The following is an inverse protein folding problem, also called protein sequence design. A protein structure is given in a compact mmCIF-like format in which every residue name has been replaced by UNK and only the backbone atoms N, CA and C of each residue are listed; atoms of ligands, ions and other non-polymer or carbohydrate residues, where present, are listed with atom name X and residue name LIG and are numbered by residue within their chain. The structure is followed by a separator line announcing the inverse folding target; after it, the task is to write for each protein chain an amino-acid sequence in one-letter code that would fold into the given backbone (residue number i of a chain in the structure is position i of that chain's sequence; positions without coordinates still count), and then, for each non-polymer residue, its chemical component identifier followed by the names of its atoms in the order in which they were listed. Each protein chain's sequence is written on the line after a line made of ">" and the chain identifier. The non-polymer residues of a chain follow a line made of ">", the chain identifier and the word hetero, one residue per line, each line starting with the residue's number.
data_IF_599519358269
#
_entry.id   IF_599519358269
#
_cell.length_a   1.000
_cell.length_b   1.000
_cell.length_c   1.000
_cell.angle_alpha   90.00
_cell.angle_beta   90.00
_cell.angle_gamma   90.00
#
_symmetry.space_group_name_H-M   'P 1'
#
loop_
_entity.id
_entity.type
_entity.pdbx_description
1 polymer ?
#
# COMPACT_ATOMS: atom_id res chain seq x y z
N UNK A 1 0.28 20.95 14.67
CA UNK A 1 -0.61 20.38 13.96
C UNK A 1 0.02 19.11 12.65
N UNK A 2 0.62 18.17 12.90
CA UNK A 2 1.21 17.26 12.09
C UNK A 2 0.04 17.07 11.24
N UNK A 3 -0.02 17.28 10.03
CA UNK A 3 -1.07 17.23 8.54
C UNK A 3 -0.96 15.68 8.24
N UNK A 4 -2.55 14.72 8.62
CA UNK A 4 -2.02 13.24 8.36
C UNK A 4 -2.16 13.82 6.76
N UNK A 5 -1.22 12.29 6.74
CA UNK A 5 -1.37 12.28 5.18
C UNK A 5 -2.39 11.15 4.42
N UNK A 6 -2.76 10.37 5.73
CA UNK A 6 -3.85 9.41 5.55
C UNK A 6 -4.80 9.43 6.43
N UNK A 7 -6.37 9.43 6.31
CA UNK A 7 -7.03 9.59 7.30
C UNK A 7 -8.03 8.33 7.26
N UNK A 8 -8.47 7.68 7.99
CA UNK A 8 -8.91 6.29 8.73
C UNK A 8 -10.29 6.80 7.80
N UNK A 9 -11.07 5.30 7.07
CA UNK A 9 -12.20 5.03 6.07
C UNK A 9 -13.17 5.01 7.27
N UNK A 10 -14.47 5.88 6.82
CA UNK A 10 -15.31 5.70 7.73
C UNK A 10 -16.17 4.34 7.84
N UNK A 11 -15.95 3.39 6.73
CA UNK A 11 -16.33 2.30 6.15
C UNK A 11 -15.78 1.24 6.44
N UNK A 12 -15.58 -0.05 7.05
CA UNK A 12 -14.36 -1.00 7.20
C UNK A 12 -12.87 -1.05 7.89
N UNK A 13 -12.16 -1.50 7.23
CA UNK A 13 -10.66 -1.14 7.81
C UNK A 13 -9.70 -0.57 6.98
N UNK A 14 -8.94 0.09 7.26
CA UNK A 14 -7.49 0.83 6.34
C UNK A 14 -7.95 2.20 6.02
N UNK A 15 -7.09 2.37 5.33
CA UNK A 15 -6.71 3.95 4.99
C UNK A 15 -7.39 4.66 3.82
N UNK A 16 -7.43 6.08 3.54
CA UNK A 16 -7.32 6.45 2.16
C UNK A 16 -6.31 7.99 2.12
N UNK A 17 -5.54 8.28 1.24
CA UNK A 17 -5.43 9.16 1.45
C UNK A 17 -5.57 10.26 0.87
N UNK A 18 -5.32 11.41 1.92
CA UNK A 18 -5.94 12.61 1.83
C UNK A 18 -4.88 14.12 1.85
N UNK A 19 -3.49 13.88 1.52
CA UNK A 19 -2.84 14.86 1.16
C UNK A 19 -2.17 14.35 0.01
N UNK A 20 -1.47 15.30 -1.08
CA UNK A 20 -0.74 14.96 -2.45
C UNK A 20 0.44 14.10 -1.91
N UNK A 21 0.82 14.16 -0.95
CA UNK A 21 2.05 13.10 -0.25
C UNK A 21 1.59 11.80 -0.19
N UNK A 22 0.04 11.39 0.61
CA UNK A 22 -0.53 10.32 0.37
C UNK A 22 -0.67 9.60 -0.88
N UNK A 23 -1.14 11.09 -1.71
CA UNK A 23 -1.29 9.97 -3.46
C UNK A 23 -0.05 10.04 -3.78
N UNK A 24 1.15 10.41 -3.35
CA UNK A 24 2.55 10.34 -4.33
C UNK A 24 2.93 8.40 -3.80
N UNK A 25 3.16 9.21 -2.35
CA UNK A 25 3.16 7.36 -1.39
C UNK A 25 2.56 6.66 -2.44
N UNK A 26 1.10 6.23 -2.39
CA UNK A 26 0.36 5.28 -3.53
C UNK A 26 0.84 4.96 -4.61
N UNK A 27 1.02 6.31 -5.28
CA UNK A 27 1.36 6.23 -6.58
C UNK A 27 3.17 5.67 -7.00
N UNK A 28 3.97 5.76 -6.10
CA UNK A 28 5.72 5.23 -5.98
C UNK A 28 5.10 3.45 -5.65
N UNK A 29 4.19 3.29 -4.86
CA UNK A 29 3.91 2.76 -4.32
C UNK A 29 3.75 1.13 -5.56
N UNK A 30 2.61 1.78 -6.69
CA UNK A 30 2.16 0.82 -7.90
C UNK A 30 3.20 0.65 -9.12
N UNK A 31 3.98 1.84 -8.86
CA UNK A 31 5.03 1.94 -10.15
C UNK A 31 6.13 0.91 -9.38
N UNK A 32 6.27 0.69 -8.21
CA UNK A 32 7.15 -0.35 -7.75
C UNK A 32 6.65 -1.70 -7.65
N UNK A 33 5.48 -1.58 -7.84
CA UNK A 33 4.88 -3.14 -8.08
C UNK A 33 4.84 -3.59 -9.89
N UNK A 34 4.44 -2.40 -10.72
CA UNK A 34 4.24 -2.44 -12.18
C UNK A 34 6.19 -2.93 -12.58
N UNK A 35 6.66 -2.18 -12.21
CA UNK A 35 8.48 -2.42 -12.11
C UNK A 35 8.71 -3.89 -12.02
N UNK A 36 8.17 -4.29 -11.15
CA UNK A 36 9.00 -5.37 -10.30
C UNK A 36 8.28 -6.58 -11.16
N UNK A 37 7.16 -6.47 -11.11
CA UNK A 37 6.15 -7.29 -12.23
C UNK A 37 7.02 -7.73 -13.62
N UNK A 38 7.09 -6.32 -14.18
CA UNK A 38 7.64 -6.23 -15.57
C UNK A 38 9.53 -6.73 -15.28
N UNK A 39 9.95 -6.61 -14.38
CA UNK A 39 11.44 -7.03 -13.98
C UNK A 39 11.21 -8.80 -13.90
N UNK A 40 10.49 -9.05 -13.97
CA UNK A 40 10.21 -10.47 -13.30
C UNK A 40 10.29 -11.35 -14.36
N UNK A 41 9.04 -10.76 -15.26
CA UNK A 41 8.78 -10.80 -16.33
C UNK A 41 9.68 -11.11 -17.60
N UNK A 42 10.21 -9.97 -17.39
CA UNK A 42 11.55 -9.94 -18.48
C UNK A 42 12.53 -11.16 -18.28
N UNK A 43 12.98 -11.60 -16.90
CA UNK A 43 13.63 -12.33 -16.68
C UNK A 43 13.65 -13.80 -17.01
N UNK A 44 12.05 -13.95 -16.23
CA UNK A 44 11.40 -15.93 -16.33
C UNK A 44 10.72 -16.30 -17.12
N UNK A 45 10.95 -17.40 -17.85
CA UNK A 45 10.70 -18.05 -18.99
C UNK A 45 9.19 -19.01 -18.93
N UNK A 46 9.31 -19.22 -16.90
CA UNK A 46 8.17 -19.91 -16.40
C UNK A 46 7.17 -19.46 -15.89
N UNK A 47 6.33 -19.08 -15.63
CA UNK A 47 5.04 -18.32 -14.67
C UNK A 47 4.85 -18.73 -13.53
N UNK A 48 5.24 -19.95 -13.10
CA UNK A 48 5.61 -20.41 -11.73
C UNK A 48 6.46 -19.88 -10.80
N UNK A 49 7.58 -19.85 -11.20
CA UNK A 49 9.14 -18.71 -10.81
C UNK A 49 8.75 -17.51 -10.64
N UNK A 50 7.81 -16.90 -11.64
CA UNK A 50 7.92 -15.43 -11.58
C UNK A 50 6.72 -14.75 -10.37
N UNK A 51 5.58 -15.83 -10.31
CA UNK A 51 4.77 -15.97 -9.01
C UNK A 51 5.76 -16.35 -7.24
N UNK A 52 6.67 -17.14 -7.48
CA UNK A 52 7.58 -17.70 -5.91
C UNK A 52 8.44 -16.69 -6.01
N UNK A 53 9.07 -16.00 -6.69
CA UNK A 53 9.87 -14.35 -6.18
C UNK A 53 9.20 -13.34 -6.22
N UNK A 54 7.99 -13.03 -6.83
CA UNK A 54 7.25 -11.95 -6.84
C UNK A 54 6.24 -11.37 -5.19
N UNK A 55 5.73 -12.94 -5.08
CA UNK A 55 4.78 -12.97 -3.74
C UNK A 55 5.59 -12.32 -2.74
N UNK A 56 6.70 -12.93 -2.01
CA UNK A 56 7.55 -12.23 -1.11
C UNK A 56 7.89 -10.52 -1.33
N UNK A 57 8.50 -10.95 -2.38
CA UNK A 57 8.96 -9.18 -2.40
C UNK A 57 8.05 -8.37 -2.59
N UNK A 58 6.56 -8.72 -2.95
CA UNK A 58 5.09 -8.22 -2.51
C UNK A 58 4.87 -7.44 -1.60
N UNK A 59 4.51 -8.46 -0.65
CA UNK A 59 4.31 -8.91 0.69
C UNK A 59 5.58 -7.67 1.47
N UNK A 60 6.79 -7.80 1.52
CA UNK A 60 6.94 -6.91 1.94
C UNK A 60 6.92 -5.69 1.85
N UNK A 61 6.89 -5.26 0.43
CA UNK A 61 6.36 -3.88 0.13
C UNK A 61 5.33 -3.22 0.44
N UNK A 62 4.02 -4.15 0.73
CA UNK A 62 3.29 -4.09 1.38
C UNK A 62 3.05 -3.68 2.98
N UNK A 63 3.79 -4.63 3.72
CA UNK A 63 4.02 -4.11 4.83
C UNK A 63 4.64 -2.78 5.10
N UNK A 64 5.51 -2.45 4.21
CA UNK A 64 6.09 -1.30 4.25
C UNK A 64 5.07 0.02 3.82
N UNK A 65 4.22 -0.16 3.14
CA UNK A 65 3.07 0.92 2.88
C UNK A 65 2.43 0.75 4.05
N UNK A 66 2.28 -0.26 4.15
CA UNK A 66 1.14 -0.19 6.05
C UNK A 66 2.14 0.69 7.06
N UNK A 67 3.03 0.49 7.20
CA UNK A 67 4.02 1.13 8.32
C UNK A 67 3.96 2.55 8.28
N UNK A 68 4.44 2.95 6.82
CA UNK A 68 3.99 4.52 6.48
C UNK A 68 2.25 4.86 6.25
N UNK A 69 1.61 4.02 5.76
CA UNK A 69 0.55 4.67 6.47
C UNK A 69 0.03 4.76 8.09
N UNK A 70 0.14 3.47 8.80
CA UNK A 70 0.43 4.04 10.04
C UNK A 70 0.66 4.74 11.20
N UNK A 71 2.22 5.10 10.52
CA UNK A 71 3.03 6.42 10.83
C UNK A 71 2.50 7.42 10.12
N UNK A 72 1.89 7.89 9.42
CA UNK A 72 1.55 9.12 8.61
C UNK A 72 0.12 9.04 8.26
N UNK A 73 -0.35 8.65 8.92
CA UNK A 73 -1.83 8.39 9.13
C UNK A 73 -2.66 8.08 10.71
N UNK A 74 -3.75 8.26 10.78
CA UNK A 74 -4.30 8.08 11.80
C UNK A 74 -4.12 6.27 12.49
N UNK A 75 -4.72 5.76 13.43
CA UNK A 75 -4.68 4.29 13.99
C UNK A 75 -5.15 3.60 12.97
N UNK A 76 -5.15 2.02 12.47
CA UNK A 76 -6.40 1.53 12.08
C UNK A 76 -7.05 1.07 13.02
N UNK A 77 -8.65 1.64 12.91
CA UNK A 77 -9.60 1.00 13.56
C UNK A 77 -11.10 0.32 12.74
N UNK A 78 -11.33 -0.71 12.78
CA UNK A 78 -12.61 -0.84 12.44
C UNK A 78 -14.14 0.01 12.57
N UNK A 79 -14.49 0.35 11.91
CA UNK A 79 -15.55 1.21 11.77
C UNK A 79 -16.67 0.88 10.83
N UNK A 80 -18.06 1.13 11.42
CA UNK A 80 -19.16 0.40 10.63
C UNK A 80 -19.61 2.03 9.88
N UNK A 81 -18.92 3.13 9.76
CA UNK A 81 -20.04 4.16 10.10
C UNK A 81 -20.18 5.61 11.56
N UNK A 82 -20.28 6.47 11.48
CA UNK A 82 -20.35 7.20 12.45
C UNK A 82 -21.50 6.61 13.95
N UNK A 83 -20.99 6.57 14.94
CA UNK A 83 -21.62 6.38 15.98
C UNK A 83 -21.96 8.20 15.96
N UNK A 84 -22.94 8.30 16.26
CA UNK A 84 -24.03 9.77 16.34
C UNK A 84 -23.44 10.41 17.69
#
# INVERSE_FOLDING_TARGET
>A
MTKLWFKRKRYGWGWTPITWEGWVTVAVFALVIVWNFRRIDAIQHSGSDTLINFVPQTIVLLIILCVICWKKGESPRWQWGERE
#
